data_IF_685462349750
#
_entry.id   IF_685462349750
#
_cell.length_a   1.000
_cell.length_b   1.000
_cell.length_c   1.000
_cell.angle_alpha   90.00
_cell.angle_beta   90.00
_cell.angle_gamma   90.00
#
_symmetry.space_group_name_H-M   'P 1'
#
loop_
_entity.id
_entity.type
_entity.pdbx_description
1 polymer ?
#
# COMPACT_ATOMS: atom_id res chain seq x y z
N UNK A 1 48.79 7.85 18.42
CA UNK A 1 48.27 7.86 16.76
C UNK A 1 47.30 7.01 16.92
N UNK A 2 45.85 7.73 17.14
CA UNK A 2 44.49 6.65 17.02
C UNK A 2 43.91 7.13 15.55
N UNK A 3 44.19 5.77 14.67
CA UNK A 3 43.08 5.98 13.97
C UNK A 3 41.55 5.70 13.91
N UNK A 4 40.63 6.91 13.80
CA UNK A 4 39.47 6.68 14.29
C UNK A 4 39.26 5.99 12.92
N UNK A 5 38.91 4.47 12.91
CA UNK A 5 37.81 3.73 11.71
C UNK A 5 36.52 4.04 11.66
N UNK A 6 36.09 5.31 10.71
CA UNK A 6 34.76 5.61 10.21
C UNK A 6 34.01 4.23 9.60
N UNK A 7 33.84 3.59 10.03
CA UNK A 7 33.06 2.29 9.74
C UNK A 7 31.00 2.99 8.88
N UNK A 8 31.20 2.91 7.51
CA UNK A 8 29.91 3.57 7.61
C UNK A 8 28.85 2.60 7.23
N UNK A 9 28.20 2.48 8.24
CA UNK A 9 26.58 1.30 8.06
C UNK A 9 25.95 1.93 7.37
N UNK A 10 26.14 1.22 5.78
CA UNK A 10 24.88 1.25 5.02
C UNK A 10 23.77 0.69 5.38
N UNK A 11 22.88 1.58 6.23
CA UNK A 11 21.68 1.01 6.94
C UNK A 11 21.09 0.68 5.00
N UNK A 12 20.55 -0.93 4.66
CA UNK A 12 19.65 -0.95 3.47
C UNK A 12 18.15 0.59 3.82
N UNK A 13 18.71 1.58 2.65
CA UNK A 13 17.14 2.21 2.17
C UNK A 13 16.25 1.41 1.77
N UNK A 14 15.18 0.64 2.41
CA UNK A 14 14.30 0.37 2.12
C UNK A 14 13.20 1.56 1.07
N UNK A 15 13.83 1.50 0.07
CA UNK A 15 12.61 2.50 -0.88
C UNK A 15 11.66 1.82 -1.16
N UNK A 16 10.35 2.19 -1.00
CA UNK A 16 9.41 1.37 -1.19
C UNK A 16 8.92 1.81 -2.52
N UNK A 17 10.25 1.47 -3.61
CA UNK A 17 10.09 1.75 -5.09
C UNK A 17 9.28 0.47 -5.70
N UNK A 18 8.06 0.52 -5.96
CA UNK A 18 7.48 -0.75 -6.58
C UNK A 18 6.51 -0.76 -5.46
N UNK A 19 6.03 0.26 -4.73
CA UNK A 19 4.59 0.12 -3.65
C UNK A 19 3.85 1.16 -3.29
N UNK A 20 2.55 1.58 -3.89
CA UNK A 20 1.85 2.44 -3.91
C UNK A 20 0.52 2.32 -2.96
N UNK A 21 0.42 3.58 -1.69
CA UNK A 21 -0.73 3.59 -0.90
C UNK A 21 -1.47 4.18 -1.29
N UNK A 22 -2.82 3.68 -1.46
CA UNK A 22 -4.59 4.50 -2.45
C UNK A 22 -5.50 4.55 -1.19
N UNK A 23 -5.84 5.15 -0.88
CA UNK A 23 -7.20 5.65 -0.78
C UNK A 23 -8.73 5.29 -0.46
N UNK A 24 -9.45 4.64 -0.06
CA UNK A 24 -10.40 4.67 -0.51
C UNK A 24 -11.78 5.48 -0.73
N UNK A 25 -11.84 4.85 -2.22
CA UNK A 25 -12.59 6.29 -2.86
C UNK A 25 -14.14 6.28 -3.22
N UNK A 26 -14.33 4.41 -3.10
CA UNK A 26 -15.57 4.02 -3.02
C UNK A 26 -15.97 2.19 -2.59
N UNK A 27 -16.91 1.93 -2.36
CA UNK A 27 -17.77 0.74 -1.78
C UNK A 27 -19.05 1.07 -1.90
N UNK A 28 -19.16 -0.75 -2.29
CA UNK A 28 -20.47 -1.32 -3.01
C UNK A 28 -20.65 -2.59 -2.36
N UNK A 29 -21.69 -3.08 -2.02
CA UNK A 29 -22.27 -4.11 -1.33
C UNK A 29 -23.68 -4.40 -2.39
N UNK A 30 -23.28 -6.03 -2.75
CA UNK A 30 -23.67 -6.96 -3.29
C UNK A 30 -24.18 -7.83 -2.65
N UNK A 31 -25.07 -9.12 -3.06
CA UNK A 31 -25.53 -9.90 -2.14
C UNK A 31 -24.46 -11.08 -1.52
N UNK A 32 -23.52 -11.12 -2.25
CA UNK A 32 -22.33 -12.19 -2.20
C UNK A 32 -20.86 -11.49 -1.67
N UNK A 33 -20.77 -9.91 -2.08
CA UNK A 33 -19.18 -9.89 -2.18
C UNK A 33 -19.44 -8.23 -1.92
N UNK A 34 -18.54 -6.99 -1.08
CA UNK A 34 -18.22 -6.33 -1.25
C UNK A 34 -16.81 -5.64 -2.03
N UNK A 35 -17.09 -4.82 -2.26
CA UNK A 35 -16.76 -4.31 -3.60
C UNK A 35 -15.31 -2.78 -2.67
N UNK A 36 -14.33 -2.65 -2.64
CA UNK A 36 -13.79 -1.53 -2.51
C UNK A 36 -12.65 -1.21 -3.81
N UNK A 37 -12.82 -0.07 -4.05
CA UNK A 37 -12.33 0.73 -4.93
C UNK A 37 -10.85 1.68 -4.68
N UNK A 38 -9.65 1.54 -4.23
CA UNK A 38 -8.87 2.42 -3.61
C UNK A 38 -8.30 2.99 -4.90
N UNK A 39 -8.37 5.13 -5.00
CA UNK A 39 -7.17 5.50 -6.10
C UNK A 39 -6.95 6.98 -5.07
N UNK A 40 -6.17 7.20 -5.87
CA UNK A 40 -5.63 8.60 -6.39
C UNK A 40 -5.78 9.11 -7.35
N UNK A 41 -5.01 10.46 -8.11
CA UNK A 41 -5.19 10.80 -9.26
C UNK A 41 -4.67 10.18 -10.50
N UNK A 42 -3.87 9.07 -10.20
CA UNK A 42 -3.43 8.50 -11.29
C UNK A 42 -3.71 6.27 -11.56
N UNK A 43 -3.88 6.04 -10.38
CA UNK A 43 -4.16 4.85 -10.19
C UNK A 43 -5.89 5.07 -9.32
N UNK A 44 -6.03 3.44 -9.97
CA UNK A 44 -7.32 3.37 -9.53
C UNK A 44 -7.37 1.11 -8.98
N UNK A 45 -7.45 0.57 -8.34
CA UNK A 45 -7.03 -0.36 -7.70
C UNK A 45 -8.77 -0.85 -7.56
N UNK A 46 -8.29 -2.06 -7.74
CA UNK A 46 -10.27 -2.72 -7.30
C UNK A 46 -10.16 -4.15 -6.57
N UNK A 47 -10.50 -4.55 -5.03
CA UNK A 47 -10.64 -5.24 -3.99
C UNK A 47 -12.25 -5.65 -4.01
N UNK A 48 -12.40 -6.62 -3.85
CA UNK A 48 -13.92 -7.85 -3.64
C UNK A 48 -12.87 -8.58 -2.39
N UNK A 49 -13.83 -8.09 -1.29
CA UNK A 49 -14.04 -8.81 -0.06
C UNK A 49 -15.64 -9.72 0.13
N UNK A 50 -15.05 -10.30 1.48
CA UNK A 50 -16.76 -11.05 1.97
C UNK A 50 -18.15 -10.10 2.35
N UNK A 51 -19.00 -9.75 1.82
CA UNK A 51 -19.83 -9.29 2.81
C UNK A 51 -19.95 -8.71 4.32
N UNK A 52 -19.51 -9.79 5.20
CA UNK A 52 -18.96 -9.56 6.28
C UNK A 52 -17.87 -8.46 6.76
N UNK A 53 -16.71 -8.49 5.93
CA UNK A 53 -15.90 -7.59 5.75
C UNK A 53 -15.82 -6.22 5.23
N UNK A 54 -15.00 -5.79 6.02
CA UNK A 54 -15.31 -3.79 6.19
C UNK A 54 -14.10 -3.32 4.85
N UNK A 55 -14.22 -2.70 4.35
CA UNK A 55 -12.97 -2.29 3.26
C UNK A 55 -12.40 -1.29 4.08
N UNK A 56 -10.92 -1.53 4.08
CA UNK A 56 -9.60 -0.75 4.76
C UNK A 56 -9.87 0.85 4.25
N UNK A 57 -9.69 1.99 4.96
CA UNK A 57 -9.73 3.15 4.66
C UNK A 57 -8.13 3.40 3.72
N UNK A 58 -7.15 2.43 4.09
CA UNK A 58 -6.05 2.86 2.91
C UNK A 58 -5.43 1.38 3.18
N UNK A 59 -5.31 1.23 1.76
CA UNK A 59 -4.58 -0.29 1.41
C UNK A 59 -3.34 0.07 0.23
N UNK A 60 -2.11 -0.80 0.57
CA UNK A 60 -0.64 -0.74 -0.20
C UNK A 60 -0.88 -1.78 -1.56
N UNK A 61 -0.48 -1.11 -2.15
CA UNK A 61 -0.46 -2.29 -3.76
C UNK A 61 1.26 -2.61 -4.43
N UNK A 62 1.63 -3.20 -4.77
CA UNK A 62 2.44 -3.48 -5.56
C UNK A 62 2.22 -2.61 -6.92
N UNK A 63 3.59 -1.26 -7.71
CA UNK A 63 3.22 -0.79 -8.41
C UNK A 63 3.88 -1.81 -9.44
N UNK A 64 3.23 -2.50 -10.75
CA UNK A 64 3.25 -2.86 -11.74
C UNK A 64 4.60 -1.97 -13.10
#
# INVERSE_FOLDING_TARGET
>A
MKNSLLVLSLLPALANAGQITLVLSDEQETDNARICVYSNANYTETVTIRPSQQCRYTMTFEEE
#
